data_IF_245352928496
#
_entry.id   IF_245352928496
#
_cell.length_a   1.000
_cell.length_b   1.000
_cell.length_c   1.000
_cell.angle_alpha   90.00
_cell.angle_beta   90.00
_cell.angle_gamma   90.00
#
_symmetry.space_group_name_H-M   'P 1'
#
loop_
_entity.id
_entity.type
_entity.pdbx_description
1 polymer ?
#
# COMPACT_ATOMS: atom_id res chain seq x y z
N UNK A 1 -13.03 -1.42 3.69
CA UNK A 1 -12.04 -1.26 2.87
C UNK A 1 -11.83 -2.42 1.49
N UNK A 2 -12.31 -2.20 0.53
CA UNK A 2 -11.92 -2.90 -0.76
C UNK A 2 -10.53 -3.77 -0.89
N UNK A 3 -10.13 -4.72 -0.82
CA UNK A 3 -8.65 -5.52 -0.52
C UNK A 3 -8.72 -5.64 -2.23
N UNK A 4 -7.46 -5.28 -2.75
CA UNK A 4 -6.80 -5.00 -3.35
C UNK A 4 -5.88 -5.92 -3.82
N UNK A 5 -5.75 -7.09 -4.42
CA UNK A 5 -4.58 -7.98 -4.15
C UNK A 5 -3.52 -7.86 -5.33
N UNK A 6 -4.51 -7.22 -6.77
CA UNK A 6 -3.55 -6.76 -7.89
C UNK A 6 -3.92 -5.40 -8.30
N UNK A 7 -3.10 -5.07 -9.19
CA UNK A 7 -3.00 -3.61 -9.68
C UNK A 7 -4.18 -3.73 -10.68
N UNK A 8 -4.51 -4.82 -10.99
CA UNK A 8 -6.17 -5.15 -12.27
C UNK A 8 -7.26 -4.73 -11.69
N UNK A 9 -6.85 -5.65 -10.00
CA UNK A 9 -8.59 -5.18 -9.46
C UNK A 9 -8.67 -3.98 -9.27
N UNK A 10 -7.74 -2.89 -9.36
CA UNK A 10 -7.95 -1.43 -9.19
C UNK A 10 -8.88 -1.06 -10.11
N UNK A 11 -10.24 -0.69 -10.21
CA UNK A 11 -11.03 -0.46 -10.96
C UNK A 11 -10.53 0.85 -12.13
N UNK A 12 -9.68 1.60 -11.28
CA UNK A 12 -9.21 2.90 -11.74
C UNK A 12 -7.67 2.88 -12.55
N UNK A 13 -7.29 1.47 -12.61
CA UNK A 13 -6.03 1.42 -13.23
C UNK A 13 -6.52 0.32 -14.39
N UNK A 14 -7.82 -0.64 -14.30
CA UNK A 14 -7.98 -1.84 -15.17
C UNK A 14 -7.97 -1.63 -16.27
N UNK A 15 -8.18 -0.03 -16.73
CA UNK A 15 -8.35 -0.09 -18.08
C UNK A 15 -6.76 0.56 -19.29
N UNK A 16 -5.93 0.64 -18.11
CA UNK A 16 -4.66 1.07 -18.62
C UNK A 16 -3.69 -0.50 -19.25
N UNK A 17 -2.88 -0.19 -19.82
CA UNK A 17 -1.43 -1.89 -19.89
C UNK A 17 -0.74 -1.76 -18.59
N UNK A 18 -0.47 -2.90 -18.49
CA UNK A 18 0.30 -3.27 -17.39
C UNK A 18 1.93 -2.22 -17.29
N UNK A 19 2.48 -1.98 -18.04
CA UNK A 19 3.48 -1.02 -18.10
C UNK A 19 2.89 0.41 -17.45
N UNK A 20 2.08 0.75 -18.29
CA UNK A 20 1.46 2.60 -17.52
C UNK A 20 0.37 2.52 -16.04
N UNK A 21 0.08 0.87 -15.71
CA UNK A 21 -0.56 0.49 -14.76
C UNK A 21 0.65 0.58 -13.55
N UNK A 22 1.71 -0.14 -13.70
CA UNK A 22 3.03 -0.04 -13.10
C UNK A 22 4.07 1.57 -12.65
N UNK A 23 4.14 1.98 -13.80
CA UNK A 23 4.71 3.56 -13.84
C UNK A 23 3.83 4.40 -13.17
N UNK A 24 2.34 4.64 -13.30
CA UNK A 24 1.52 5.27 -12.59
C UNK A 24 1.13 4.80 -10.71
N UNK A 25 1.68 3.54 -10.93
CA UNK A 25 1.69 3.48 -9.04
C UNK A 25 2.89 3.49 -8.70
N UNK A 26 4.19 3.41 -9.38
CA UNK A 26 5.31 3.59 -9.04
C UNK A 26 5.57 5.34 -8.59
N UNK A 27 5.26 5.70 -10.14
CA UNK A 27 5.02 7.49 -9.60
C UNK A 27 4.15 7.90 -8.40
N UNK A 28 2.86 7.45 -8.56
CA UNK A 28 1.98 7.97 -7.14
C UNK A 28 2.61 7.29 -5.38
N UNK A 29 3.26 6.13 -5.82
CA UNK A 29 4.18 5.41 -4.69
C UNK A 29 4.81 6.35 -3.96
N UNK A 30 6.08 6.87 -4.96
CA UNK A 30 6.90 7.33 -4.28
C UNK A 30 6.55 9.19 -4.62
N UNK A 31 5.81 9.47 -4.87
CA UNK A 31 5.55 10.98 -5.07
C UNK A 31 4.52 11.25 -3.26
N UNK A 32 3.79 10.18 -2.95
CA UNK A 32 2.84 10.42 -2.11
C UNK A 32 3.30 9.29 -0.81
N UNK A 33 4.28 8.67 -0.77
CA UNK A 33 4.25 7.71 0.65
C UNK A 33 5.01 8.45 1.15
N UNK A 34 6.43 8.98 1.35
CA UNK A 34 6.41 10.14 2.33
C UNK A 34 5.76 11.48 2.54
N UNK A 35 4.88 11.74 2.08
CA UNK A 35 3.70 12.63 2.13
C UNK A 35 2.40 12.37 2.94
N UNK A 36 2.29 11.20 3.18
CA UNK A 36 1.41 10.66 3.84
C UNK A 36 1.44 10.49 4.85
N UNK A 37 0.66 10.91 6.39
CA UNK A 37 0.52 10.93 7.35
C UNK A 37 0.23 9.79 8.04
N UNK A 38 -0.57 9.01 7.20
CA UNK A 38 -1.11 7.24 7.04
C UNK A 38 -0.26 6.40 7.54
N UNK A 39 0.93 6.95 6.02
CA UNK A 39 1.77 5.95 5.70
C UNK A 39 2.84 5.69 7.20
N UNK A 40 2.93 7.08 8.11
CA UNK A 40 3.88 6.93 9.31
C UNK A 40 2.98 6.54 10.08
N UNK A 41 1.72 6.68 10.57
CA UNK A 41 0.77 5.68 11.49
C UNK A 41 1.24 4.22 11.23
N UNK A 42 0.91 4.02 9.99
CA UNK A 42 0.90 2.64 9.49
C UNK A 42 2.45 1.79 9.94
N UNK A 43 3.42 2.61 9.58
CA UNK A 43 4.85 2.27 9.66
C UNK A 43 4.73 1.71 11.41
N UNK A 44 3.97 3.04 12.20
CA UNK A 44 4.45 2.64 13.60
C UNK A 44 3.51 1.85 14.29
N UNK A 45 2.65 1.03 13.84
CA UNK A 45 1.37 0.32 13.86
C UNK A 45 2.28 -0.86 13.77
N UNK A 46 2.41 -1.09 12.63
CA UNK A 46 3.69 -2.19 11.83
C UNK A 46 5.00 -2.41 13.16
N UNK A 47 5.17 -1.79 13.11
CA UNK A 47 6.67 -1.85 14.25
C UNK A 47 6.16 -1.89 15.99
N UNK A 48 5.22 -1.58 16.14
CA UNK A 48 4.57 -1.97 17.65
C UNK A 48 3.91 -3.72 17.18
N UNK A 49 3.26 -4.10 16.27
CA UNK A 49 2.54 -5.25 16.05
C UNK A 49 3.74 -6.23 16.20
N UNK A 50 5.39 -5.74 15.31
CA UNK A 50 6.05 -6.44 15.65
C UNK A 50 7.38 -6.81 16.70
N UNK A 51 7.22 -5.72 17.33
CA UNK A 51 7.69 -5.84 19.01
C UNK A 51 6.65 -6.71 19.77
N UNK A 52 5.42 -6.92 19.88
CA UNK A 52 4.55 -7.36 20.40
C UNK A 52 4.81 -8.83 20.27
N UNK A 53 4.40 -9.15 18.76
CA UNK A 53 4.84 -10.70 17.96
C UNK A 53 6.23 -11.01 18.35
N UNK A 54 7.36 -10.27 18.76
CA UNK A 54 8.43 -11.08 19.13
C UNK A 54 8.62 -11.10 20.51
N UNK A 55 7.74 -10.64 21.27
CA UNK A 55 8.09 -10.69 22.80
C UNK A 55 6.98 -11.80 22.98
N UNK A 56 5.79 -12.43 22.02
CA UNK A 56 4.80 -13.36 22.59
C UNK A 56 4.74 -14.30 21.99
N UNK A 57 5.33 -14.81 20.87
CA UNK A 57 6.09 -15.64 19.38
C UNK A 57 7.30 -15.94 19.58
N UNK A 58 8.37 -15.09 20.32
CA UNK A 58 9.68 -15.41 20.12
C UNK A 58 10.31 -14.89 18.72
N UNK A 59 11.59 -14.63 18.67
CA UNK A 59 12.06 -13.27 17.87
C UNK A 59 11.94 -13.67 16.17
N UNK A 60 11.92 -14.95 16.09
CA UNK A 60 11.72 -15.51 14.54
C UNK A 60 10.64 -15.77 14.01
N UNK A 61 9.29 -16.27 15.02
CA UNK A 61 7.81 -16.46 14.92
C UNK A 61 7.24 -15.12 14.34
N UNK A 62 7.42 -14.32 15.86
CA UNK A 62 6.61 -13.16 16.07
C UNK A 62 7.26 -12.06 14.97
N UNK A 63 8.00 -12.29 14.19
CA UNK A 63 8.87 -10.98 13.57
C UNK A 63 7.81 -11.46 12.05
N UNK A 64 8.31 -12.87 11.86
CA UNK A 64 7.18 -13.43 10.69
C UNK A 64 5.74 -12.86 10.18
N UNK A 65 5.00 -13.77 11.76
CA UNK A 65 3.87 -13.05 11.56
C UNK A 65 3.57 -11.95 11.49
N UNK A 66 4.18 -10.75 12.23
CA UNK A 66 4.53 -9.61 12.73
C UNK A 66 4.40 -8.88 11.57
N UNK A 67 5.57 -8.85 10.95
CA UNK A 67 5.96 -8.69 9.34
C UNK A 67 4.65 -8.89 8.56
N UNK A 68 4.00 -10.32 8.09
CA UNK A 68 3.23 -10.88 7.66
C UNK A 68 1.70 -9.91 7.18
N UNK A 69 1.12 -9.83 8.57
CA UNK A 69 0.32 -9.00 9.12
C UNK A 69 0.59 -7.84 8.62
N UNK A 70 1.54 -7.26 9.68
CA UNK A 70 1.68 -5.21 9.51
C UNK A 70 1.46 -5.17 7.58
N UNK A 71 2.34 -6.09 7.28
CA UNK A 71 2.80 -5.62 6.01
C UNK A 71 1.62 -5.18 4.83
N UNK A 72 0.62 -6.73 5.25
CA UNK A 72 -0.69 -6.54 4.55
C UNK A 72 -1.70 -5.26 4.69
N UNK A 73 -1.36 -4.70 6.21
CA UNK A 73 -2.12 -3.81 6.53
C UNK A 73 -1.54 -2.45 6.12
N UNK A 74 -0.18 -1.73 5.83
CA UNK A 74 0.44 -0.99 5.10
C UNK A 74 0.36 -1.15 4.01
N UNK A 75 0.38 -2.18 2.91
CA UNK A 75 -0.31 -2.41 1.46
C UNK A 75 -1.66 -2.36 1.50
N UNK A 76 -2.60 -2.45 2.15
CA UNK A 76 -3.93 -1.98 2.39
C UNK A 76 -4.10 -0.42 2.64
N UNK A 77 -3.68 0.24 3.29
CA UNK A 77 -3.49 1.58 3.85
C UNK A 77 -2.70 2.27 2.66
N UNK A 78 -2.00 2.27 2.17
CA UNK A 78 -1.22 2.66 1.02
C UNK A 78 -2.24 2.65 -0.22
N UNK A 79 -2.48 1.38 -0.50
CA UNK A 79 -3.26 1.28 -2.07
C UNK A 79 -4.75 1.95 -1.47
N UNK A 80 -5.38 2.18 -0.24
CA UNK A 80 -6.58 3.14 0.01
C UNK A 80 -6.08 4.80 -0.33
N UNK A 81 -5.18 4.66 0.23
CA UNK A 81 -4.79 6.30 0.36
C UNK A 81 -3.87 6.45 -0.85
N UNK A 82 -3.86 5.73 -1.73
CA UNK A 82 -3.29 6.17 -2.76
C UNK A 82 -4.38 6.24 -3.94
N UNK A 83 -5.70 5.41 -3.99
CA UNK A 83 -6.44 5.33 -4.97
C UNK A 83 -7.01 6.78 -5.72
N UNK A 84 -7.23 7.51 -4.37
CA UNK A 84 -7.84 9.03 -4.88
C UNK A 84 -6.71 9.62 -5.94
N UNK A 85 -5.56 9.79 -5.31
CA UNK A 85 -3.94 10.00 -6.28
C UNK A 85 -4.30 9.27 -7.75
N UNK A 86 -4.08 7.85 -7.70
CA UNK A 86 -4.40 7.29 -9.06
C UNK A 86 -5.33 7.58 -9.62
N UNK A 87 -6.68 7.72 -9.46
CA UNK A 87 -7.50 8.56 -10.17
C UNK A 87 -7.52 9.47 -10.60
N UNK A 88 -6.93 10.82 -10.26
CA UNK A 88 -6.67 11.68 -10.15
C UNK A 88 -5.75 12.01 -11.52
N UNK A 89 -4.91 10.87 -11.06
CA UNK A 89 -3.24 10.93 -12.35
C UNK A 89 -4.23 10.07 -13.55
N UNK A 90 -5.01 9.73 -13.93
CA UNK A 90 -4.79 8.82 -14.54
C UNK A 90 -6.47 9.41 -15.53
N UNK A 91 -7.25 10.38 -14.82
CA UNK A 91 -8.24 11.03 -15.73
C UNK A 91 -7.17 12.39 -16.40
N UNK A 92 -5.96 12.58 -15.61
CA UNK A 92 -5.06 14.37 -16.10
C UNK A 92 -4.08 13.90 -16.92
N UNK A 93 -3.95 12.43 -17.10
CA UNK A 93 -2.45 11.71 -17.80
C UNK A 93 -3.13 10.58 -18.84
N UNK A 94 -4.22 10.38 -18.35
CA UNK A 94 -4.91 9.15 -19.76
C UNK A 94 -5.98 9.39 -20.87
N UNK A 95 -6.50 10.62 -19.80
CA UNK A 95 -7.83 11.09 -20.72
C UNK A 95 -7.43 11.53 -21.64
N UNK A 96 -7.83 11.16 -22.41
CA UNK A 96 -7.75 11.65 -23.93
C UNK A 96 -10.04 11.94 -24.22
#
# INVERSE_FOLDING_TARGET
>A
MKIYWSFKDIPELADLTEDQQKTAFQQCYEKYLFKMRETWVACAIMSTLVTIGMHVFGPILGAAIGGAIGGGILSMIITNALRPHLKNYVSHHFAE
#
